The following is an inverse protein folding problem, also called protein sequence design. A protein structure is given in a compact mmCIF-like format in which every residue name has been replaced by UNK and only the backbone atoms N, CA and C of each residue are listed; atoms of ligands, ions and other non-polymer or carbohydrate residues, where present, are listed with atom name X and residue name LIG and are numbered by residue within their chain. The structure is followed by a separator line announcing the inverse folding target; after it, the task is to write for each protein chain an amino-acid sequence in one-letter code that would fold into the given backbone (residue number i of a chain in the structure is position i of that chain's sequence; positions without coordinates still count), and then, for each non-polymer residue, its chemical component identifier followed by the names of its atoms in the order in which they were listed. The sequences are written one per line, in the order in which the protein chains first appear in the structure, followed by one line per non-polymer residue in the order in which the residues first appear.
data_IF_444698963383
#
_entry.id   IF_444698963383
#
_cell.length_a   1.000
_cell.length_b   1.000
_cell.length_c   1.000
_cell.angle_alpha   90.00
_cell.angle_beta   90.00
_cell.angle_gamma   90.00
#
_symmetry.space_group_name_H-M   'P 1'
#
loop_
_entity.id
_entity.type
_entity.pdbx_description
1 polymer ?
#
# COMPACT_ATOMS: atom_id res chain seq x y z
N UNK A 1 22.17 3.34 1.41
CA UNK A 1 22.69 2.20 2.40
C UNK A 1 21.16 2.04 2.68
N UNK A 2 20.38 0.95 1.97
CA UNK A 2 18.85 0.74 2.73
C UNK A 2 19.22 -0.04 4.09
N UNK A 3 17.78 0.23 4.59
CA UNK A 3 17.91 -0.29 6.00
C UNK A 3 17.67 -1.85 5.39
N UNK A 4 18.77 -2.64 6.55
CA UNK A 4 18.99 -4.21 6.31
C UNK A 4 17.36 -4.97 6.86
N UNK A 5 17.23 -5.55 6.42
CA UNK A 5 15.68 -6.10 6.02
C UNK A 5 16.14 -7.07 8.22
N UNK A 6 15.44 -7.00 9.05
CA UNK A 6 15.65 -8.20 10.52
C UNK A 6 15.55 -9.59 9.86
N UNK A 7 16.82 -10.16 10.76
CA UNK A 7 16.74 -11.94 10.27
C UNK A 7 15.75 -12.59 10.16
N UNK A 8 14.46 -11.66 11.43
CA UNK A 8 13.27 -12.88 11.84
C UNK A 8 12.32 -12.30 10.94
N UNK A 9 12.33 -11.48 10.05
CA UNK A 9 11.31 -10.95 9.13
C UNK A 9 10.25 -11.87 8.59
N UNK A 10 10.86 -13.26 7.85
CA UNK A 10 10.15 -14.08 7.38
C UNK A 10 8.73 -14.83 8.49
N UNK A 11 9.40 -15.00 9.67
CA UNK A 11 8.98 -15.58 10.22
C UNK A 11 7.54 -14.60 11.32
N UNK A 12 7.89 -13.24 11.56
CA UNK A 12 7.27 -11.82 12.13
C UNK A 12 6.43 -11.66 11.05
N UNK A 13 6.60 -11.98 10.02
CA UNK A 13 5.10 -12.30 8.96
C UNK A 13 4.17 -13.15 9.07
N UNK A 14 4.97 -14.29 9.06
CA UNK A 14 4.32 -15.74 9.18
C UNK A 14 3.30 -15.39 10.23
N UNK A 15 3.47 -14.69 11.88
CA UNK A 15 2.77 -14.49 12.71
C UNK A 15 1.96 -13.68 12.53
N UNK A 16 2.48 -12.34 11.87
CA UNK A 16 1.31 -11.34 11.14
C UNK A 16 0.07 -11.87 10.67
N UNK A 17 0.53 -12.32 9.64
CA UNK A 17 -1.02 -13.25 8.66
C UNK A 17 -1.25 -13.85 9.47
N UNK A 18 -1.20 -15.10 10.42
CA UNK A 18 -1.65 -15.78 11.02
C UNK A 18 -2.72 -15.33 11.85
N UNK A 19 -2.37 -13.87 12.83
CA UNK A 19 -3.60 -12.70 13.32
C UNK A 19 -4.61 -12.56 12.14
N UNK A 20 -3.96 -12.00 10.78
CA UNK A 20 -4.67 -11.49 9.98
C UNK A 20 -5.53 -12.64 9.01
N UNK A 21 -5.25 -13.71 8.80
CA UNK A 21 -5.54 -14.57 7.79
C UNK A 21 -7.65 -14.83 7.87
N UNK A 22 -8.05 -14.23 8.91
CA UNK A 22 -9.76 -14.84 9.49
C UNK A 22 -10.27 -13.73 9.27
N UNK A 23 -9.38 -12.20 9.35
CA UNK A 23 -10.50 -11.39 9.08
C UNK A 23 -10.80 -10.92 7.88
N UNK A 24 -12.31 -10.82 7.79
CA UNK A 24 -12.61 -10.61 6.05
C UNK A 24 -12.02 -9.45 5.27
N UNK A 25 -11.54 -9.45 4.15
CA UNK A 25 -10.89 -8.25 3.45
C UNK A 25 -10.72 -8.66 2.34
N UNK A 26 -9.61 -8.26 1.38
CA UNK A 26 -9.73 -8.24 0.05
C UNK A 26 -7.36 -8.51 -0.58
N UNK A 27 -7.03 -8.73 0.73
CA UNK A 27 -5.55 -8.49 1.02
C UNK A 27 -5.04 -10.05 0.77
N UNK A 28 -4.36 -10.87 0.42
CA UNK A 28 -3.65 -11.77 -0.08
C UNK A 28 -3.14 -12.19 0.48
N UNK A 29 -2.10 -13.52 1.13
CA UNK A 29 -1.17 -13.68 1.41
C UNK A 29 0.06 -13.41 1.30
N UNK A 30 0.40 -13.33 0.01
CA UNK A 30 1.45 -13.23 -1.21
C UNK A 30 1.83 -11.54 -0.92
N UNK A 31 0.55 -10.89 -1.28
CA UNK A 31 0.32 -9.34 -0.64
C UNK A 31 0.57 -9.01 0.23
N UNK A 32 0.13 -9.50 1.37
CA UNK A 32 0.51 -9.78 2.58
C UNK A 32 2.10 -9.38 2.96
N UNK A 33 2.56 -10.65 2.63
CA UNK A 33 4.21 -10.73 3.04
C UNK A 33 4.93 -9.23 1.99
N UNK A 34 4.70 -9.20 1.05
CA UNK A 34 5.20 -8.10 0.43
C UNK A 34 4.84 -6.85 1.09
N UNK A 35 3.37 -6.44 1.45
CA UNK A 35 3.23 -4.82 2.47
C UNK A 35 4.27 -5.33 3.76
N UNK A 36 4.39 -6.43 4.17
CA UNK A 36 5.10 -6.57 5.59
C UNK A 36 6.62 -6.20 5.04
N UNK A 37 7.33 -6.75 3.58
CA UNK A 37 8.38 -6.24 3.71
C UNK A 37 8.63 -4.86 3.52
N UNK A 38 8.19 -4.08 2.43
CA UNK A 38 8.11 -2.16 2.45
C UNK A 38 7.54 -1.53 3.74
N UNK A 39 6.64 -2.35 4.61
CA UNK A 39 6.36 -1.70 6.00
C UNK A 39 7.49 -1.64 6.94
N UNK A 40 8.09 -3.59 7.06
CA UNK A 40 9.63 -3.46 7.80
C UNK A 40 10.37 -2.66 7.14
N UNK A 41 11.17 -2.46 6.10
CA UNK A 41 11.92 -2.25 5.12
C UNK A 41 11.83 -0.48 5.33
N UNK A 42 10.66 0.64 5.67
CA UNK A 42 11.37 1.59 5.91
C UNK A 42 11.64 2.23 7.34
N UNK A 43 12.07 3.32 7.22
CA UNK A 43 12.67 3.72 8.27
C UNK A 43 12.04 4.03 9.64
N UNK A 44 13.17 3.64 10.68
CA UNK A 44 11.78 3.69 11.70
C UNK A 44 11.17 4.79 12.11
N UNK A 45 11.89 6.08 12.09
CA UNK A 45 11.41 7.50 12.77
C UNK A 45 9.92 8.02 11.63
N UNK A 46 9.20 8.37 12.58
CA UNK A 46 7.86 8.59 11.67
C UNK A 46 6.90 7.49 12.20
N UNK A 47 5.42 8.15 11.43
CA UNK A 47 4.25 7.32 12.13
C UNK A 47 3.98 6.23 10.21
N UNK A 48 3.54 5.28 10.58
CA UNK A 48 2.59 4.79 9.67
C UNK A 48 1.59 4.73 9.51
N UNK A 49 0.78 5.26 8.33
CA UNK A 49 -0.56 5.48 7.76
C UNK A 49 -1.09 4.62 7.08
N UNK A 50 -2.61 4.06 7.04
CA UNK A 50 -3.11 3.26 6.29
C UNK A 50 -4.49 3.80 5.89
N UNK A 51 -4.89 4.02 4.69
CA UNK A 51 -6.16 4.61 4.04
C UNK A 51 -6.61 3.57 3.33
N UNK A 52 -8.00 3.39 4.07
CA UNK A 52 -8.56 1.97 3.48
C UNK A 52 -8.59 1.50 4.46
N UNK A 53 -9.48 0.78 5.44
CA UNK A 53 -9.51 -0.05 6.63
C UNK A 53 -9.86 -1.61 6.48
N UNK A 54 -10.91 -1.15 5.43
CA UNK A 54 -12.63 -1.86 5.84
C UNK A 54 -12.74 -2.50 7.09
N UNK A 55 -12.46 -4.14 6.86
CA UNK A 55 -12.87 -4.76 8.45
C UNK A 55 -11.83 -5.24 9.15
N UNK A 56 -10.10 -4.58 8.68
CA UNK A 56 -9.43 -4.49 9.46
C UNK A 56 -8.25 -5.56 8.73
N UNK A 57 -7.73 -6.13 7.98
CA UNK A 57 -7.24 -7.21 7.94
C UNK A 57 -5.74 -6.93 7.33
N UNK A 58 -5.46 -5.99 6.70
CA UNK A 58 -3.88 -5.64 6.49
C UNK A 58 -3.80 -4.89 7.63
N UNK A 59 -4.93 -3.99 8.38
CA UNK A 59 -4.51 -3.19 9.70
C UNK A 59 -4.06 -4.33 11.03
N UNK A 60 -4.77 -5.18 11.20
CA UNK A 60 -4.17 -6.54 11.92
C UNK A 60 -2.98 -6.95 11.51
N UNK A 61 -2.59 -7.11 10.60
CA UNK A 61 -1.34 -7.62 10.16
C UNK A 61 -0.09 -6.78 10.41
N UNK A 62 -0.51 -4.69 9.84
CA UNK A 62 0.90 -4.37 10.37
C UNK A 62 0.53 -3.84 11.20
N UNK A 63 -0.45 -3.59 12.52
CA UNK A 63 -0.18 -4.14 14.03
C UNK A 63 0.72 -4.49 14.62
N UNK A 64 0.39 -5.60 13.94
CA UNK A 64 1.33 -7.28 14.87
C UNK A 64 2.76 -6.95 14.27
N UNK A 65 3.10 -6.56 13.41
CA UNK A 65 4.53 -6.01 12.94
C UNK A 65 4.59 -5.21 13.64
N UNK A 66 3.79 -4.01 13.77
CA UNK A 66 4.42 -2.95 14.67
C UNK A 66 4.59 -3.12 16.17
N UNK A 67 3.72 -3.83 16.67
CA UNK A 67 4.40 -4.59 17.91
C UNK A 67 5.24 -5.25 18.21
N UNK A 68 5.26 -6.44 17.46
CA UNK A 68 6.77 -6.79 16.80
C UNK A 68 8.03 -6.19 17.06
N UNK A 69 8.47 -5.30 16.16
CA UNK A 69 9.24 -4.58 16.44
C UNK A 69 9.50 -3.46 16.73
N UNK A 70 8.53 -2.95 17.59
CA UNK A 70 7.88 -1.96 18.91
C UNK A 70 8.39 -0.41 18.15
N UNK A 71 7.75 -0.77 16.63
CA UNK A 71 7.00 0.79 15.50
C UNK A 71 6.21 0.64 16.69
N UNK A 72 5.96 2.59 16.02
CA UNK A 72 4.88 3.62 16.52
C UNK A 72 3.06 2.88 16.28
N UNK A 73 2.33 2.79 16.81
CA UNK A 73 1.35 2.42 16.33
C UNK A 73 0.30 2.63 15.12
N UNK A 74 0.50 1.45 14.61
CA UNK A 74 -0.09 1.97 12.94
C UNK A 74 -1.57 3.24 13.09
N UNK A 75 -1.27 4.05 12.33
CA UNK A 75 -2.61 5.21 12.03
C UNK A 75 -3.76 4.51 10.97
N UNK A 76 -4.71 3.94 11.01
CA UNK A 76 -5.75 3.71 10.10
C UNK A 76 -6.99 4.80 10.26
N UNK A 77 -6.94 5.27 8.55
CA UNK A 77 -8.40 6.00 8.38
C UNK A 77 -9.05 5.57 7.47
N UNK A 78 -10.43 5.57 8.01
CA UNK A 78 -11.01 4.83 6.87
C UNK A 78 -12.84 5.62 7.38
N UNK A 79 -13.56 5.81 7.02
CA UNK A 79 -15.06 6.91 7.22
C UNK A 79 -15.85 5.71 8.17
N UNK A 80 -15.29 4.30 7.33
CA UNK A 80 -16.58 3.23 7.41
C UNK A 80 -17.81 3.22 6.79
N UNK A 81 -18.11 4.67 6.54
CA UNK A 81 -19.38 4.51 6.34
C UNK A 81 -20.22 3.34 4.76
N UNK A 82 -21.43 2.70 4.86
CA UNK A 82 -21.94 2.16 3.71
C UNK A 82 -23.45 3.70 3.41
N UNK A 83 -23.75 3.38 2.17
CA UNK A 83 -22.71 2.43 1.02
C UNK A 83 -21.62 3.13 0.32
N UNK A 84 -20.22 2.44 0.57
CA UNK A 84 -19.14 2.70 0.33
C UNK A 84 -19.31 2.61 -1.34
N UNK A 85 -19.27 3.43 -2.30
CA UNK A 85 -18.86 2.99 -3.82
C UNK A 85 -17.70 1.76 -3.98
N UNK A 86 -16.83 1.84 -3.21
CA UNK A 86 -16.23 0.84 -3.09
C UNK A 86 -16.28 -0.65 -2.16
N UNK A 87 -17.47 -0.83 -1.39
CA UNK A 87 -17.53 -2.13 -0.73
C UNK A 87 -19.12 -2.41 -1.16
N UNK A 88 -19.53 -2.88 -1.89
CA UNK A 88 -20.46 -3.61 -2.48
C UNK A 88 -20.81 -4.49 -1.96
N UNK A 89 -19.99 -5.26 -1.23
CA UNK A 89 -20.27 -7.03 0.08
C UNK A 89 -20.48 -6.69 1.56
N UNK A 90 -21.17 -5.33 1.93
CA UNK A 90 -21.40 -5.07 3.27
C UNK A 90 -22.78 -6.18 3.44
N UNK A 91 -23.46 -6.76 2.66
CA UNK A 91 -23.91 -7.34 2.83
C UNK A 91 -25.42 -6.61 3.69
N UNK A 92 -25.97 -5.29 3.41
CA UNK A 92 -26.87 -4.72 3.88
C UNK A 92 -26.57 -4.52 4.76
N UNK A 93 -25.23 -4.33 5.50
CA UNK A 93 -24.46 -3.07 6.93
C UNK A 93 -24.30 -1.98 6.59
N UNK A 94 -25.18 -1.61 7.63
CA UNK A 94 -24.64 0.16 7.46
C UNK A 94 -23.28 0.75 7.74
N UNK A 95 -22.29 -0.09 8.38
CA UNK A 95 -20.74 -0.35 8.33
C UNK A 95 -20.14 -1.09 8.47
N UNK A 96 -18.54 -0.86 8.08
CA UNK A 96 -17.69 -2.20 8.63
C UNK A 96 -16.95 -2.14 10.34
N UNK A 97 -17.31 -0.61 10.52
CA UNK A 97 -16.24 -0.12 12.11
C UNK A 97 -16.36 -0.93 12.87
N UNK A 98 -17.86 -2.24 13.25
CA UNK A 98 -17.69 -3.40 14.45
C UNK A 98 -16.99 -3.97 14.42
N UNK A 99 -16.88 -4.59 12.76
CA UNK A 99 -16.26 -5.70 12.41
C UNK A 99 -14.64 -5.34 12.56
N UNK A 100 -14.69 -4.50 12.24
CA UNK A 100 -13.29 -3.83 12.45
C UNK A 100 -12.22 -3.81 13.87
N UNK A 101 -13.22 -2.69 14.52
CA UNK A 101 -12.89 -3.31 16.03
C UNK A 101 -12.61 -4.65 16.69
N UNK A 102 -13.96 -5.34 16.14
CA UNK A 102 -13.90 -6.74 16.72
C UNK A 102 -12.43 -7.42 16.52
N UNK A 103 -12.25 -7.51 14.89
CA UNK A 103 -10.78 -7.78 14.28
C UNK A 103 -9.58 -7.70 15.17
N UNK A 104 -9.59 -5.90 15.83
CA UNK A 104 -8.47 -5.70 16.56
C UNK A 104 -8.37 -6.21 17.66
N UNK A 105 -9.60 -6.35 18.41
CA UNK A 105 -9.97 -6.93 19.79
C UNK A 105 -9.98 -8.14 19.81
N UNK A 106 -10.13 -9.43 18.86
CA UNK A 106 -9.56 -10.28 18.74
C UNK A 106 -8.22 -10.71 18.84
N UNK A 107 -7.18 -10.22 17.71
CA UNK A 107 -6.06 -9.92 17.69
C UNK A 107 -4.84 -9.47 18.95
N UNK A 108 -5.70 -8.87 19.92
CA UNK A 108 -5.03 -8.29 21.03
C UNK A 108 -4.68 -7.03 20.42
N UNK A 109 -4.90 -6.40 19.69
CA UNK A 109 -3.95 -5.43 18.91
C UNK A 109 -4.54 -3.90 18.65
N UNK A 110 -5.77 -3.87 19.62
CA UNK A 110 -6.12 -2.47 19.63
C UNK A 110 -5.05 -1.55 20.17
N UNK A 111 -4.40 -1.26 21.25
CA UNK A 111 -3.68 -0.55 21.57
C UNK A 111 -2.44 -0.04 20.56
N UNK A 112 -2.06 -1.01 19.66
CA UNK A 112 -1.23 -0.67 18.21
C UNK A 112 -1.51 0.18 16.88
N UNK A 113 -3.20 0.12 17.71
CA UNK A 113 -3.83 1.19 16.65
C UNK A 113 -4.61 2.47 16.77
N UNK A 114 -3.69 3.52 16.19
CA UNK A 114 -4.37 4.63 16.03
C UNK A 114 -5.83 4.78 15.33
N UNK A 115 -7.04 4.67 15.48
CA UNK A 115 -8.10 4.57 14.55
C UNK A 115 -8.84 5.90 14.64
N UNK A 116 -8.94 6.54 13.02
CA UNK A 116 -9.65 7.67 12.74
C UNK A 116 -10.81 7.21 11.60
N UNK A 117 -12.01 6.96 12.60
CA UNK A 117 -13.54 6.98 11.49
C UNK A 117 -13.47 8.59 11.09
N UNK A 118 -13.05 8.37 9.88
CA UNK A 118 -13.07 9.56 9.17
C UNK A 118 -12.77 9.63 7.31
N UNK A 119 -13.09 10.68 6.84
CA UNK A 119 -12.44 10.58 5.49
C UNK A 119 -11.01 10.91 5.76
N UNK A 120 -10.18 11.00 5.27
CA UNK A 120 -8.73 10.97 4.55
C UNK A 120 -8.72 12.23 4.44
N UNK A 121 -9.00 13.12 3.97
CA UNK A 121 -9.12 14.80 3.12
C UNK A 121 -9.28 15.49 5.01
N UNK A 122 -10.25 15.23 5.95
CA UNK A 122 -10.89 15.81 6.86
C UNK A 122 -9.62 15.39 7.78
N UNK A 123 -8.76 14.00 7.91
CA UNK A 123 -7.59 13.67 8.64
C UNK A 123 -6.72 14.64 8.24
N UNK A 124 -6.05 15.03 6.82
CA UNK A 124 -5.02 15.59 6.10
C UNK A 124 -5.04 17.05 6.70
N UNK A 125 -5.93 17.73 6.69
CA UNK A 125 -5.97 19.02 7.54
C UNK A 125 -5.56 19.72 8.63
N UNK A 126 -5.78 18.75 9.16
CA UNK A 126 -4.84 18.72 10.33
C UNK A 126 -3.56 17.74 10.84
N UNK A 127 -2.97 17.23 9.52
CA UNK A 127 -1.63 16.73 9.80
C UNK A 127 -0.42 17.56 9.86
N UNK A 128 0.11 17.28 10.68
CA UNK A 128 1.49 17.56 10.86
C UNK A 128 2.77 16.62 11.49
N UNK A 129 2.06 15.30 11.47
CA UNK A 129 3.22 13.98 11.64
C UNK A 129 4.22 13.73 10.53
N UNK A 130 5.32 13.11 10.83
CA UNK A 130 6.31 12.71 9.98
C UNK A 130 6.12 11.50 9.42
N UNK A 131 5.66 10.67 8.36
CA UNK A 131 4.95 9.27 7.63
C UNK A 131 6.58 8.42 7.41
N UNK A 132 6.75 7.39 7.75
CA UNK A 132 7.66 6.71 7.77
C UNK A 132 7.35 5.84 6.80
N UNK A 133 5.90 5.47 6.53
CA UNK A 133 5.28 4.38 5.83
C UNK A 133 3.61 4.85 5.36
N UNK A 134 3.53 4.55 4.11
CA UNK A 134 1.91 5.63 4.28
C UNK A 134 1.60 4.02 2.71
N UNK A 135 0.39 3.60 3.52
CA UNK A 135 -0.33 2.49 2.84
C UNK A 135 -1.74 3.12 2.50
N UNK A 136 -1.75 3.19 0.56
CA UNK A 136 -3.48 3.60 0.15
C UNK A 136 -3.50 2.43 -0.17
N UNK A 137 -4.98 2.52 0.22
CA UNK A 137 -5.71 0.87 -0.13
C UNK A 137 -7.08 1.74 0.21
N UNK A 138 -8.09 2.59 -0.82
CA UNK A 138 -8.85 3.23 0.16
C UNK A 138 -9.62 3.65 -1.45
N UNK A 139 -10.15 4.09 -1.75
CA UNK A 139 -11.20 5.13 -2.85
C UNK A 139 -9.79 4.27 -4.36
N UNK A 140 -10.81 3.31 -5.34
CA UNK A 140 -10.19 2.78 -6.26
C UNK A 140 -10.13 3.72 -7.70
N UNK A 141 -10.83 5.00 -7.39
CA UNK A 141 -10.99 6.12 -8.50
C UNK A 141 -9.53 6.55 -8.70
N UNK A 142 -9.41 7.45 -9.90
CA UNK A 142 -8.38 8.29 -9.95
C UNK A 142 -8.20 9.39 -8.85
N UNK A 143 -9.28 10.00 -8.40
CA UNK A 143 -9.85 11.54 -7.55
C UNK A 143 -8.94 10.78 -5.95
N UNK A 144 -10.01 9.77 -5.85
CA UNK A 144 -9.74 9.38 -4.61
C UNK A 144 -8.41 9.15 -4.31
N UNK A 145 -7.28 8.25 -4.93
CA UNK A 145 -6.41 7.45 -4.44
C UNK A 145 -4.74 8.70 -4.67
N UNK A 146 -5.75 9.71 -5.90
CA UNK A 146 -4.83 10.96 -6.11
C UNK A 146 -4.57 11.17 -4.89
N UNK A 147 -5.88 12.10 -4.37
CA UNK A 147 -6.21 12.95 -3.12
C UNK A 147 -5.71 12.57 -1.79
N UNK A 148 -4.97 10.75 -1.60
CA UNK A 148 -4.86 10.17 -0.71
C UNK A 148 -3.52 10.54 -0.59
N UNK A 149 -3.05 10.13 -1.94
CA UNK A 149 -1.35 10.14 -2.31
C UNK A 149 -1.05 11.90 -1.60
N UNK A 150 -1.59 13.02 -2.48
CA UNK A 150 -1.43 14.74 -2.22
C UNK A 150 -1.80 14.80 -1.13
N UNK A 151 -2.40 14.07 -0.03
CA UNK A 151 -2.40 14.91 1.32
C UNK A 151 -1.33 14.40 2.67
N UNK A 152 -1.35 13.03 1.98
CA UNK A 152 -0.38 12.46 2.84
C UNK A 152 1.19 12.66 2.49
N UNK A 153 1.45 12.73 1.10
CA UNK A 153 2.86 12.64 0.52
C UNK A 153 3.75 13.52 1.00
N UNK A 154 3.24 15.08 1.18
CA UNK A 154 4.05 15.98 1.63
C UNK A 154 4.47 16.14 2.98
N UNK A 155 3.77 14.84 4.22
CA UNK A 155 4.95 14.18 5.23
C UNK A 155 5.61 13.19 5.39
N UNK A 156 6.17 12.84 4.04
CA UNK A 156 6.67 11.80 3.99
C UNK A 156 8.51 12.03 4.48
N UNK A 157 8.90 10.93 5.31
CA UNK A 157 10.43 11.20 5.74
C UNK A 157 11.35 10.85 4.45
N UNK A 158 12.57 11.32 4.46
CA UNK A 158 13.30 10.53 3.87
C UNK A 158 13.72 9.16 3.87
N UNK A 159 13.50 8.53 2.82
CA UNK A 159 13.79 7.30 2.76
C UNK A 159 12.48 6.21 3.29
N UNK A 160 11.11 6.65 3.75
CA UNK A 160 9.78 6.56 3.56
C UNK A 160 9.43 6.12 2.67
N UNK A 161 8.44 4.95 2.58
CA UNK A 161 7.82 4.30 1.39
C UNK A 161 6.33 4.47 1.46
N UNK A 162 6.03 4.81 0.49
CA UNK A 162 4.77 4.83 -0.07
C UNK A 162 4.17 3.34 -1.04
N UNK A 163 2.84 2.69 -0.35
CA UNK A 163 2.82 1.94 -1.22
C UNK A 163 0.85 1.71 -1.53
N UNK A 164 0.98 1.33 -2.89
CA UNK A 164 -0.55 1.11 -3.45
C UNK A 164 -0.70 0.14 -3.44
N UNK A 165 -1.93 -0.38 -2.82
CA UNK A 165 -2.82 -1.87 -3.22
C UNK A 165 -3.17 -1.87 -4.93
N UNK A 166 -4.15 -3.35 -5.21
CA UNK A 166 -4.18 -2.94 -6.69
C UNK A 166 -3.49 -1.88 -7.70
N UNK A 167 -2.71 -2.06 -7.41
CA UNK A 167 -1.51 -1.30 -8.72
C UNK A 167 -1.62 -2.17 -10.12
N UNK A 168 -1.77 -3.47 -9.90
CA UNK A 168 -2.33 -4.33 -11.35
C UNK A 168 -3.27 -4.64 -11.13
N UNK A 169 -4.42 -4.00 -10.49
CA UNK A 169 -5.83 -4.56 -10.77
C UNK A 169 -6.71 -3.93 -12.11
N UNK A 170 -8.12 -4.25 -12.23
CA UNK A 170 -9.09 -3.38 -13.22
C UNK A 170 -9.42 -2.11 -12.68
N UNK A 171 -8.77 -1.11 -11.94
CA UNK A 171 -8.96 0.36 -11.69
C UNK A 171 -8.11 0.93 -11.85
N UNK A 172 -8.42 2.43 -12.28
CA UNK A 172 -7.34 3.29 -12.77
C UNK A 172 -6.65 4.04 -11.57
N UNK A 173 -7.39 3.91 -10.62
CA UNK A 173 -6.70 5.22 -9.49
C UNK A 173 -5.14 4.43 -8.98
N UNK A 174 -5.26 3.35 -8.49
CA UNK A 174 -3.57 2.93 -8.22
C UNK A 174 -2.82 3.06 -9.39
N UNK A 175 -2.70 2.66 -10.11
CA UNK A 175 -1.94 2.14 -11.50
C UNK A 175 -1.82 3.99 -11.70
N UNK A 176 -2.39 4.72 -11.98
CA UNK A 176 -2.38 6.50 -12.57
C UNK A 176 -1.69 6.30 -11.55
N UNK A 177 -1.86 7.14 -10.35
CA UNK A 177 -0.79 7.40 -9.04
C UNK A 177 0.51 6.81 -9.18
N UNK A 178 0.61 5.62 -9.40
CA UNK A 178 2.04 4.98 -9.11
C UNK A 178 2.94 5.82 -10.28
N UNK A 179 2.26 5.60 -11.84
CA UNK A 179 2.95 5.70 -12.93
C UNK A 179 3.08 7.38 -13.05
N UNK A 180 2.14 8.31 -12.63
CA UNK A 180 2.27 9.18 -12.91
C UNK A 180 2.79 10.44 -11.77
N UNK A 181 2.53 10.25 -10.62
CA UNK A 181 3.00 10.18 -9.16
C UNK A 181 4.43 9.99 -8.66
N UNK A 182 4.52 8.98 -9.20
CA UNK A 182 5.28 7.95 -8.33
C UNK A 182 7.02 7.52 -9.65
N UNK A 183 6.07 7.09 -10.47
CA UNK A 183 7.36 6.82 -11.46
C UNK A 183 8.28 7.82 -12.07
N UNK A 184 7.18 8.78 -12.46
CA UNK A 184 8.00 10.01 -13.21
C UNK A 184 8.12 10.98 -12.27
N UNK A 185 8.14 11.00 -10.89
CA UNK A 185 8.84 11.92 -10.52
C UNK A 185 10.18 11.68 -9.16
N UNK A 186 10.88 12.82 -9.20
CA UNK A 186 12.47 12.69 -8.96
C UNK A 186 12.41 12.81 -7.44
N UNK A 187 11.44 13.21 -6.82
CA UNK A 187 11.32 13.16 -5.40
C UNK A 187 11.44 11.81 -5.17
N UNK A 188 11.00 10.53 -5.53
CA UNK A 188 11.52 9.12 -5.35
C UNK A 188 12.59 8.78 -6.01
N UNK A 189 13.11 7.59 -5.03
CA UNK A 189 14.30 6.38 -5.43
C UNK A 189 13.76 5.29 -5.96
N UNK A 190 14.39 4.20 -5.38
CA UNK A 190 13.63 3.04 -5.94
C UNK A 190 12.22 2.59 -6.11
N UNK A 191 11.84 2.05 -6.96
CA UNK A 191 10.55 2.05 -6.65
C UNK A 191 9.96 0.23 -7.62
N UNK A 192 8.91 -0.14 -7.67
CA UNK A 192 8.85 -1.38 -8.39
C UNK A 192 6.96 -1.94 -8.25
N UNK A 193 7.27 -2.89 -8.11
CA UNK A 193 5.93 -3.36 -8.12
C UNK A 193 5.96 -4.82 -6.65
N UNK A 194 5.51 -5.23 -6.21
CA UNK A 194 5.82 -6.58 -5.54
C UNK A 194 3.94 -7.26 -5.31
N UNK A 195 3.99 -7.98 -6.16
CA UNK A 195 2.77 -8.82 -6.70
C UNK A 195 1.84 -7.15 -6.71
N UNK A 196 0.81 -7.31 -6.71
CA UNK A 196 -0.07 -6.18 -6.92
C UNK A 196 -0.03 -4.84 -6.45
N UNK A 197 1.12 -4.67 -5.71
CA UNK A 197 1.58 -3.16 -4.85
C UNK A 197 2.20 -2.58 -5.37
N UNK A 198 1.84 -1.42 -5.90
CA UNK A 198 2.87 -0.43 -6.51
C UNK A 198 3.50 0.68 -5.45
N UNK A 199 5.07 0.52 -5.13
CA UNK A 199 5.90 0.97 -4.26
C UNK A 199 6.85 1.89 -4.46
N UNK A 200 7.10 3.12 -4.02
CA UNK A 200 8.32 3.71 -3.83
C UNK A 200 9.23 4.25 -2.65
N UNK A 201 10.15 4.72 -2.80
CA UNK A 201 10.77 4.77 -1.83
C UNK A 201 10.73 6.77 -1.65
N UNK A 202 10.49 7.32 -0.56
CA UNK A 202 10.71 8.77 -0.93
C UNK A 202 12.30 9.47 -0.71
N UNK A 203 12.74 9.59 -1.65
CA UNK A 203 14.08 10.56 -1.84
C UNK A 203 14.73 11.38 -2.50
N UNK A 204 13.66 12.45 -2.19
CA UNK A 204 13.55 13.66 -2.45
C UNK A 204 15.16 14.55 -2.97
N UNK A 205 16.43 14.15 -2.36
CA UNK A 205 17.94 14.72 -2.14
C UNK A 205 17.84 13.78 -3.54
N UNK A 206 18.18 12.92 -3.95
CA UNK A 206 19.01 12.39 -5.01
C UNK A 206 18.05 11.17 -5.73
N UNK A 207 16.34 11.25 -5.77
CA UNK A 207 15.76 10.39 -6.55
C UNK A 207 15.92 10.41 -7.84
N UNK A 208 16.28 11.58 -8.84
CA UNK A 208 17.05 11.79 -9.72
C UNK A 208 17.93 10.38 -10.67
N UNK A 209 18.98 9.91 -9.40
CA UNK A 209 19.89 9.03 -10.11
C UNK A 209 19.29 7.54 -10.33
N UNK A 210 17.84 7.38 -9.70
CA UNK A 210 17.01 6.32 -10.19
C UNK A 210 16.04 6.32 -11.26
N UNK A 211 15.91 7.57 -12.43
CA UNK A 211 15.07 8.20 -13.09
C UNK A 211 14.94 7.20 -14.55
N UNK A 212 16.15 6.60 -15.09
CA UNK A 212 16.38 5.28 -15.28
C UNK A 212 15.31 4.15 -15.53
N UNK A 213 15.40 3.50 -14.13
CA UNK A 213 15.06 2.38 -13.88
C UNK A 213 13.26 2.30 -13.67
N UNK A 214 13.28 3.93 -13.15
CA UNK A 214 11.56 4.07 -12.69
C UNK A 214 11.00 4.55 -14.21
N UNK A 215 11.65 5.22 -15.09
CA UNK A 215 11.61 5.59 -16.29
C UNK A 215 10.98 3.89 -17.23
N UNK A 216 11.87 3.22 -16.94
CA UNK A 216 11.67 1.48 -18.21
C UNK A 216 10.13 0.87 -17.27
N UNK A 217 10.50 1.02 -16.01
CA UNK A 217 9.00 0.59 -15.49
C UNK A 217 7.86 1.05 -15.80
N UNK A 218 7.65 3.03 -15.94
CA UNK A 218 6.67 3.38 -16.49
C UNK A 218 6.42 2.93 -17.88
N UNK A 219 7.43 2.64 -18.84
CA UNK A 219 6.99 2.43 -20.00
C UNK A 219 6.35 1.27 -20.44
N UNK A 220 6.20 0.42 -19.05
CA UNK A 220 5.31 -0.69 -19.17
C UNK A 220 3.73 -0.37 -19.07
N UNK A 221 4.11 -0.14 -17.62
CA UNK A 221 3.21 0.00 -16.59
C UNK A 221 2.20 1.00 -17.30
N UNK A 222 2.37 2.20 -18.08
CA UNK A 222 1.32 3.08 -18.55
C UNK A 222 0.58 2.65 -19.67
N UNK A 223 1.12 1.56 -20.15
CA UNK A 223 0.06 0.77 -21.53
C UNK A 223 -1.22 0.24 -20.64
N UNK A 224 -1.29 0.35 -19.38
CA UNK A 224 -2.22 -0.17 -18.93
C UNK A 224 -3.33 0.58 -18.73
N UNK A 225 -2.52 1.91 -18.71
CA UNK A 225 -3.64 3.27 -18.41
C UNK A 225 -5.08 3.22 -18.97
N UNK A 226 -4.90 2.86 -20.56
CA UNK A 226 -6.14 3.40 -21.13
C UNK A 226 -7.01 2.26 -21.21
N UNK A 227 -6.70 1.08 -20.96
CA UNK A 227 -7.17 -0.40 -20.51
C UNK A 227 -8.88 0.25 -19.86
N UNK A 228 -8.19 0.73 -18.41
CA UNK A 228 -8.53 0.83 -16.92
C UNK A 228 -9.31 2.39 -17.20
N UNK A 229 -9.01 2.96 -17.50
CA UNK A 229 -9.15 4.50 -17.27
C UNK A 229 -10.63 4.79 -18.00
N UNK A 230 -11.52 5.82 -17.00
CA UNK A 230 -12.54 6.86 -17.21
C UNK A 230 -13.67 5.34 -17.43
N UNK A 231 -13.62 4.47 -16.21
CA UNK A 231 -14.46 3.79 -15.39
C UNK A 231 -14.92 2.66 -16.61
N UNK A 232 -13.85 2.79 -17.51
CA UNK A 232 -14.01 0.94 -18.29
C UNK A 232 -13.89 -0.16 -18.02
N UNK A 233 -15.20 -0.90 -18.15
CA UNK A 233 -14.94 -2.51 -17.66
C UNK A 233 -14.36 -3.56 -18.79
N UNK A 234 -13.05 -3.94 -18.30
CA UNK A 234 -12.46 -5.30 -18.94
C UNK A 234 -13.68 -6.06 -19.33
N UNK A 235 -13.57 -6.85 -20.51
CA UNK A 235 -14.32 -8.30 -20.96
C UNK A 235 -13.52 -8.93 -21.98
N UNK A 236 -14.08 -9.93 -22.77
CA UNK A 236 -13.50 -10.21 -23.12
C UNK A 236 -12.11 -10.65 -24.08
N UNK A 237 -11.69 -10.07 -25.35
CA UNK A 237 -10.43 -9.65 -25.64
C UNK A 237 -9.79 -8.50 -24.86
N UNK A 238 -10.56 -7.15 -24.31
CA UNK A 238 -9.69 -6.66 -23.95
C UNK A 238 -9.26 -6.66 -22.45
N UNK A 239 -9.93 -7.98 -21.85
CA UNK A 239 -9.47 -8.39 -20.40
C UNK A 239 -8.08 -9.25 -20.64
N UNK A 240 -8.11 -10.31 -21.87
CA UNK A 240 -7.25 -10.85 -22.05
C UNK A 240 -5.74 -10.33 -22.68
N UNK A 241 -5.82 -9.28 -23.34
CA UNK A 241 -4.80 -8.41 -23.74
C UNK A 241 -4.83 -7.84 -22.77
N UNK A 242 -5.28 -7.20 -21.54
CA UNK A 242 -4.84 -6.35 -20.20
C UNK A 242 -3.92 -7.06 -19.87
N UNK A 243 -4.04 -8.58 -19.37
CA UNK A 243 -3.78 -9.81 -18.28
C UNK A 243 -2.42 -9.95 -19.33
N UNK A 244 -2.20 -9.98 -20.40
CA UNK A 244 -0.79 -9.94 -21.34
C UNK A 244 -0.08 -8.78 -20.74
N UNK A 245 -0.40 -7.51 -21.13
CA UNK A 245 0.08 -6.62 -20.70
C UNK A 245 0.85 -6.77 -19.27
N UNK A 246 -0.12 -7.30 -18.10
CA UNK A 246 0.17 -7.13 -17.16
C UNK A 246 1.33 -8.19 -16.70
N UNK A 247 1.36 -9.19 -17.38
CA UNK A 247 2.71 -10.10 -17.75
C UNK A 247 3.88 -9.71 -17.95
N UNK A 248 3.85 -8.85 -18.88
CA UNK A 248 5.50 -7.70 -19.35
C UNK A 248 5.45 -6.65 -18.56
N UNK A 249 4.62 -6.66 -17.18
CA UNK A 249 4.80 -5.72 -16.31
C UNK A 249 5.94 -5.85 -15.10
N UNK A 250 7.00 -5.86 -14.61
CA UNK A 250 7.85 -7.08 -13.67
C UNK A 250 7.12 -6.80 -12.52
N UNK A 251 6.91 -7.83 -11.37
CA UNK A 251 5.88 -7.84 -10.10
C UNK A 251 5.97 -9.18 -9.46
N UNK A 252 7.44 -9.35 -9.08
CA UNK A 252 7.58 -10.47 -8.47
C UNK A 252 7.12 -10.63 -7.40
N UNK A 253 6.96 -12.02 -6.81
CA UNK A 253 6.92 -12.38 -5.49
C UNK A 253 8.48 -12.89 -5.07
N UNK A 254 8.87 -12.41 -3.91
CA UNK A 254 9.80 -12.01 -3.37
C UNK A 254 9.93 -12.98 -1.78
N UNK A 255 11.08 -13.49 -1.52
CA UNK A 255 11.38 -13.64 -0.04
C UNK A 255 11.78 -12.54 0.35
N UNK A 256 12.16 -12.17 1.75
CA UNK A 256 12.87 -11.23 2.51
C UNK A 256 14.20 -10.88 1.81
N UNK A 257 14.94 -11.94 1.96
CA UNK A 257 16.02 -12.52 1.34
C UNK A 257 16.35 -12.04 -0.09
N UNK A 258 15.64 -12.32 -0.77
CA UNK A 258 15.71 -12.04 -2.46
C UNK A 258 15.08 -10.50 -2.91
N UNK A 259 14.64 -9.82 -1.47
CA UNK A 259 14.30 -8.41 -1.50
C UNK A 259 15.64 -7.80 -1.43
N UNK A 260 16.46 -8.19 -0.48
CA UNK A 260 17.24 -7.71 0.06
C UNK A 260 18.42 -7.45 -1.07
N UNK A 261 18.51 -8.65 -1.94
CA UNK A 261 19.74 -9.06 -2.68
C UNK A 261 19.50 -7.99 -3.65
N UNK A 262 17.97 -7.66 -4.07
CA UNK A 262 17.30 -6.94 -5.07
C UNK A 262 17.46 -5.37 -5.00
N UNK A 263 17.35 -5.04 -3.11
CA UNK A 263 17.83 -3.74 -3.12
C UNK A 263 19.29 -3.09 -2.96
N UNK A 264 20.25 -4.35 -2.73
CA UNK A 264 21.51 -4.18 -2.89
C UNK A 264 22.18 -4.23 -4.35
N UNK A 265 21.56 -4.82 -4.96
CA UNK A 265 21.84 -4.71 -6.58
C UNK A 265 21.50 -3.28 -7.56
N UNK A 266 21.10 -2.32 -6.61
CA UNK A 266 20.53 -1.23 -7.29
C UNK A 266 21.12 0.06 -6.68
N UNK A 267 22.17 -0.27 -5.48
CA UNK A 267 22.67 1.08 -4.90
C UNK A 267 24.62 1.04 -5.75
#
# INVERSE_FOLDING_TARGET
MGIPLPPDLDSAIDAAWAKARNVPGYIGEEEFRALGMLFTGAPSEGVAVEIGSFKGKSTVGLAALAAHYGFSPVISIDPHDAPCSTDPMLGGKDSSFDDFQSALRTAGLAPQVEVHRALSRDVAGEWNRPIRFLWIDGDHTYDGAKLDFDSFSPYLVEGGIVALHDTLHEFEGPIRVFVENMLQSDKFGPAGLLHTIGWAQYRPRDGAKFRGERERLARRASKLIPLVANGRRLSGLSKKYWKLLCAFVPHPILSPAEWERALNARE
#
